data_IF_208985346215
#
_entry.id   IF_208985346215
#
_cell.length_a   1.000
_cell.length_b   1.000
_cell.length_c   1.000
_cell.angle_alpha   90.00
_cell.angle_beta   90.00
_cell.angle_gamma   90.00
#
_symmetry.space_group_name_H-M   'P 1'
#
loop_
_entity.id
_entity.type
_entity.pdbx_description
1 polymer ?
#
# COMPACT_ATOMS: atom_id res chain seq x y z
N UNK A 1 6.37 -8.30 12.62
CA UNK A 1 7.65 -6.98 12.86
C UNK A 1 6.70 -5.81 12.72
N UNK A 2 6.33 -5.32 13.87
CA UNK A 2 5.15 -4.51 13.74
C UNK A 2 6.30 -3.16 14.16
N UNK A 3 6.89 -2.67 12.83
CA UNK A 3 7.67 -0.99 13.12
C UNK A 3 6.97 -0.11 13.52
N UNK A 4 7.12 0.29 14.88
CA UNK A 4 6.68 1.36 15.05
C UNK A 4 5.88 2.55 14.61
N UNK A 5 4.28 2.59 14.21
CA UNK A 5 4.01 3.31 13.65
C UNK A 5 4.38 5.07 13.75
N UNK A 6 4.38 5.84 12.87
CA UNK A 6 4.89 7.17 13.19
C UNK A 6 3.68 7.76 14.02
N UNK A 7 2.33 7.25 13.81
CA UNK A 7 1.12 7.97 14.94
C UNK A 7 1.40 7.39 16.21
N UNK A 8 2.36 6.24 16.90
CA UNK A 8 2.91 6.67 18.22
C UNK A 8 3.86 7.72 18.69
N UNK A 9 4.37 8.08 17.69
CA UNK A 9 5.36 9.37 18.04
C UNK A 9 4.00 10.57 17.94
N UNK A 10 3.36 10.60 17.11
CA UNK A 10 2.49 11.79 17.68
C UNK A 10 1.71 11.35 18.77
N UNK A 11 1.39 10.75 19.61
CA UNK A 11 0.34 10.03 20.54
C UNK A 11 1.44 10.89 21.80
N UNK A 12 2.79 10.77 21.81
CA UNK A 12 4.08 10.94 22.63
C UNK A 12 4.23 12.60 22.53
N UNK A 13 3.98 13.58 21.50
CA UNK A 13 4.08 14.55 20.90
C UNK A 13 2.81 15.63 21.29
N UNK A 14 1.83 14.77 22.02
CA UNK A 14 0.38 15.60 21.87
C UNK A 14 0.47 17.00 22.81
N UNK A 15 1.33 17.14 23.97
CA UNK A 15 1.33 17.96 24.83
C UNK A 15 2.14 19.18 24.18
N UNK A 16 2.84 18.99 23.58
CA UNK A 16 3.80 19.92 22.81
C UNK A 16 3.44 20.37 21.43
N UNK A 17 2.59 21.25 20.99
CA UNK A 17 2.87 21.67 19.73
C UNK A 17 3.93 22.01 18.45
N UNK A 18 4.50 22.89 19.12
CA UNK A 18 5.36 23.11 18.44
C UNK A 18 6.43 22.18 17.86
N UNK A 19 6.68 20.86 18.59
CA UNK A 19 7.40 19.72 18.30
C UNK A 19 6.54 18.74 17.58
N UNK A 20 5.15 18.80 17.39
CA UNK A 20 3.97 18.31 16.55
C UNK A 20 4.47 18.68 15.20
N UNK A 21 3.95 20.48 15.12
CA UNK A 21 3.99 21.03 13.98
C UNK A 21 4.97 20.53 13.12
N UNK A 22 6.54 20.56 13.87
CA UNK A 22 7.76 20.53 13.05
C UNK A 22 7.86 19.16 12.59
N UNK A 23 7.40 17.89 13.74
CA UNK A 23 7.17 16.80 13.11
C UNK A 23 6.50 16.30 11.47
N UNK A 24 5.07 16.96 11.61
CA UNK A 24 3.92 17.13 11.01
C UNK A 24 4.37 17.37 9.38
N UNK A 25 5.94 18.60 9.97
CA UNK A 25 6.09 18.95 8.35
C UNK A 25 7.20 18.32 7.81
N UNK A 26 8.18 17.85 8.30
CA UNK A 26 9.66 17.48 7.99
C UNK A 26 9.97 15.40 8.13
N UNK A 27 9.21 14.79 9.46
CA UNK A 27 9.13 13.75 9.71
C UNK A 27 7.47 13.04 9.37
N UNK A 28 7.19 13.11 9.06
CA UNK A 28 5.73 12.33 8.38
C UNK A 28 5.93 11.66 7.05
N UNK A 29 5.71 10.23 6.94
CA UNK A 29 6.26 9.39 5.84
C UNK A 29 5.53 10.29 4.85
N UNK A 30 5.43 10.66 4.00
CA UNK A 30 4.72 10.78 2.66
C UNK A 30 3.88 9.56 1.94
N UNK A 31 3.27 9.65 1.44
CA UNK A 31 1.98 8.77 1.01
C UNK A 31 2.70 8.71 -0.48
N UNK A 32 3.52 7.66 -1.29
CA UNK A 32 4.04 7.67 -2.39
C UNK A 32 3.25 7.91 -3.60
N UNK A 33 2.51 8.65 -4.32
CA UNK A 33 1.99 9.03 -5.46
C UNK A 33 2.49 7.61 -6.75
N UNK A 34 3.51 7.20 -6.86
CA UNK A 34 4.39 6.51 -7.96
C UNK A 34 4.75 5.70 -7.23
N UNK A 35 5.63 4.70 -8.23
CA UNK A 35 6.80 3.12 -7.62
C UNK A 35 6.18 2.30 -6.99
N UNK A 36 6.63 1.41 -6.68
CA UNK A 36 6.06 -0.22 -5.84
C UNK A 36 5.22 0.32 -5.06
N UNK A 37 5.56 1.00 -4.23
CA UNK A 37 4.88 1.01 -2.61
C UNK A 37 3.08 2.42 -2.92
N UNK A 38 3.21 2.57 -4.05
CA UNK A 38 2.02 3.34 -3.75
C UNK A 38 0.74 2.52 -4.62
N UNK A 39 0.58 0.88 -4.67
CA UNK A 39 0.10 -0.01 -4.99
C UNK A 39 0.32 -1.09 -4.65
N UNK A 40 -0.65 -1.92 -3.48
CA UNK A 40 -0.61 -3.10 -3.30
C UNK A 40 -1.76 -3.81 -4.18
N UNK A 41 -1.54 -4.97 -3.83
CA UNK A 41 -3.02 -6.08 -4.47
C UNK A 41 -3.62 -6.20 -3.50
N UNK A 42 -5.05 -5.99 -4.29
CA UNK A 42 -6.13 -6.43 -3.04
C UNK A 42 -6.48 -7.37 -2.30
N UNK A 43 -6.03 -8.74 -2.51
CA UNK A 43 -5.67 -10.00 -1.76
C UNK A 43 -4.92 -10.36 -0.92
N UNK A 44 -3.75 -10.61 -1.62
CA UNK A 44 -2.43 -10.52 -0.77
C UNK A 44 -1.95 -9.48 -0.48
N UNK A 45 -1.83 -8.41 -0.45
CA UNK A 45 -1.40 -6.57 -0.29
C UNK A 45 0.02 -6.71 -0.74
N UNK A 46 0.74 -8.12 -1.57
CA UNK A 46 1.97 -7.47 -1.84
C UNK A 46 2.17 -6.31 -2.82
N UNK A 47 3.22 -5.68 -2.92
CA UNK A 47 3.48 -4.53 -4.35
C UNK A 47 4.24 -5.23 -4.75
N UNK A 48 4.52 -6.62 -5.12
CA UNK A 48 5.45 -6.63 -6.46
C UNK A 48 4.17 -7.32 -7.44
N UNK A 49 4.60 -7.45 -8.78
CA UNK A 49 4.34 -8.15 -9.87
C UNK A 49 3.00 -7.76 -10.53
N UNK A 50 2.58 -7.02 -10.07
CA UNK A 50 0.92 -5.75 -10.38
C UNK A 50 0.46 -6.49 -11.35
N UNK A 51 -0.80 -6.61 -12.17
CA UNK A 51 -1.12 -6.96 -13.34
C UNK A 51 -1.91 -4.86 -13.23
N UNK A 52 -1.61 -4.00 -13.86
CA UNK A 52 -2.01 -3.12 -14.17
C UNK A 52 -3.16 -2.50 -14.97
N UNK A 53 -2.94 -3.58 -15.94
CA UNK A 53 -4.33 -3.86 -16.75
C UNK A 53 -6.52 -3.76 -16.52
N UNK A 54 -6.61 -3.06 -17.30
CA UNK A 54 -7.96 -3.14 -17.09
C UNK A 54 -8.55 -2.77 -15.69
N UNK A 55 -7.64 -2.19 -14.76
CA UNK A 55 -8.26 -1.32 -13.47
C UNK A 55 -8.21 -2.77 -12.05
N UNK A 56 -7.54 -3.97 -12.78
CA UNK A 56 -7.45 -4.97 -11.75
C UNK A 56 -6.74 -4.98 -10.50
N UNK A 57 -5.83 -4.50 -10.53
CA UNK A 57 -4.60 -3.86 -9.42
C UNK A 57 -4.28 -5.32 -8.68
N UNK A 58 -4.37 -6.65 -9.26
CA UNK A 58 -4.28 -7.86 -8.98
C UNK A 58 -2.43 -8.42 -8.72
N UNK A 59 -1.90 -9.29 -8.09
CA UNK A 59 -0.71 -9.57 -7.95
C UNK A 59 -0.84 -11.04 -9.26
N UNK A 60 0.05 -10.99 -10.15
CA UNK A 60 0.23 -12.29 -11.20
C UNK A 60 -0.26 -13.34 -10.18
N UNK A 61 -0.02 -14.02 -9.23
CA UNK A 61 -0.11 -15.13 -8.44
C UNK A 61 -1.81 -15.26 -7.98
N UNK A 62 -2.22 -14.06 -7.36
CA UNK A 62 -3.86 -14.21 -7.22
C UNK A 62 -4.41 -13.85 -8.71
N UNK A 63 -4.08 -13.47 -9.71
CA UNK A 63 -4.65 -13.51 -11.15
C UNK A 63 -5.02 -14.74 -11.44
N UNK A 64 -4.15 -15.83 -11.15
CA UNK A 64 -4.18 -17.10 -12.11
C UNK A 64 -5.35 -17.77 -10.92
N UNK A 65 -5.21 -17.69 -9.99
CA UNK A 65 -6.65 -18.13 -8.80
C UNK A 65 -7.98 -17.55 -9.28
N UNK A 66 -8.26 -16.28 -9.21
CA UNK A 66 -9.35 -15.61 -9.41
C UNK A 66 -9.61 -15.77 -11.27
N UNK A 67 -8.55 -15.75 -12.19
CA UNK A 67 -8.76 -15.85 -13.67
C UNK A 67 -10.10 -16.41 -14.47
N UNK A 68 -10.27 -17.79 -13.63
CA UNK A 68 -11.28 -18.53 -13.76
C UNK A 68 -12.72 -18.18 -13.71
N UNK A 69 -12.64 -17.72 -12.45
CA UNK A 69 -14.06 -16.82 -11.68
C UNK A 69 -14.15 -14.99 -12.37
N UNK A 70 -13.03 -14.47 -12.91
CA UNK A 70 -13.45 -13.80 -14.02
C UNK A 70 -13.65 -13.48 -15.16
N UNK A 71 -13.68 -15.27 -15.46
CA UNK A 71 -14.34 -15.33 -16.90
C UNK A 71 -13.09 -15.49 -18.10
N UNK A 72 -12.00 -15.56 -17.48
CA UNK A 72 -10.63 -15.80 -18.42
C UNK A 72 -10.86 -17.58 -18.71
N UNK A 73 -10.61 -17.34 -19.99
CA UNK A 73 -10.53 -18.49 -20.66
C UNK A 73 -9.34 -18.69 -21.27
N UNK A 74 -8.75 -20.11 -21.18
CA UNK A 74 -7.32 -19.99 -22.15
C UNK A 74 -7.88 -21.07 -23.46
N UNK A 75 -7.68 -19.81 -24.80
CA UNK A 75 -7.59 -20.11 -25.89
C UNK A 75 -6.48 -20.48 -26.67
N UNK A 76 -5.89 -21.36 -26.66
CA UNK A 76 -4.80 -21.73 -27.25
C UNK A 76 -4.50 -21.06 -28.46
#
# INVERSE_FOLDING_TARGET
MTSGSWTKILKQLKNNKAKKTRFLKHNKPKQPKFGKGSRRCRVCWRYGAHNRKYGLNVCRQCFRELAPELGFKKYG
#
